data_IF_676135380939
#
_entry.id   IF_676135380939
#
_cell.length_a   1.000
_cell.length_b   1.000
_cell.length_c   1.000
_cell.angle_alpha   90.00
_cell.angle_beta   90.00
_cell.angle_gamma   90.00
#
_symmetry.space_group_name_H-M   'P 1'
#
loop_
_entity.id
_entity.type
_entity.pdbx_description
1 polymer ?
#
# COMPACT_ATOMS: atom_id res chain seq x y z
N UNK A 1 -13.12 -9.60 -11.86
CA UNK A 1 -11.77 -10.42 -10.97
C UNK A 1 -10.82 -8.78 -11.95
N UNK A 2 -10.05 -8.27 -11.08
CA UNK A 2 -8.84 -7.66 -11.53
C UNK A 2 -7.57 -8.11 -12.11
N UNK A 3 -7.35 -7.40 -13.12
CA UNK A 3 -6.18 -7.92 -14.14
C UNK A 3 -4.42 -7.44 -13.62
N UNK A 4 -3.37 -8.43 -14.36
CA UNK A 4 -2.52 -7.82 -13.86
C UNK A 4 -2.25 -6.79 -14.95
N UNK A 5 -1.15 -5.59 -14.06
CA UNK A 5 -0.66 -4.40 -14.66
C UNK A 5 0.30 -4.71 -15.28
N UNK A 6 0.74 -4.02 -16.47
CA UNK A 6 1.79 -4.17 -17.18
C UNK A 6 3.47 -3.78 -16.60
N UNK A 7 4.49 -4.05 -16.73
CA UNK A 7 5.62 -3.37 -16.28
C UNK A 7 5.50 -1.89 -16.43
N UNK A 8 5.09 -1.76 -17.52
CA UNK A 8 4.90 -0.32 -18.19
C UNK A 8 4.21 0.72 -17.33
N UNK A 9 2.67 0.15 -17.26
CA UNK A 9 1.72 0.65 -16.40
C UNK A 9 1.91 0.79 -14.98
N UNK A 10 2.78 -0.20 -14.20
CA UNK A 10 3.19 -0.13 -12.71
C UNK A 10 3.94 1.25 -12.88
N UNK A 11 4.98 1.04 -13.79
CA UNK A 11 6.15 2.05 -13.61
C UNK A 11 5.42 3.72 -13.98
N UNK A 12 4.44 3.48 -14.62
CA UNK A 12 4.02 4.99 -15.39
C UNK A 12 2.65 5.39 -13.91
N UNK A 13 2.71 4.46 -13.27
CA UNK A 13 1.14 4.45 -12.46
C UNK A 13 1.18 4.71 -10.79
N UNK A 14 2.49 4.32 -10.66
CA UNK A 14 3.21 4.18 -9.44
C UNK A 14 3.31 5.52 -8.39
N UNK A 15 2.46 5.19 -7.38
CA UNK A 15 3.13 7.08 -6.60
C UNK A 15 4.63 6.73 -6.17
N UNK A 16 4.60 8.30 -6.58
CA UNK A 16 5.98 8.49 -6.00
C UNK A 16 6.93 7.98 -4.65
N UNK A 17 6.27 7.80 -4.43
CA UNK A 17 6.85 7.39 -2.88
C UNK A 17 7.10 6.27 -2.59
N UNK A 18 6.34 5.22 -3.79
CA UNK A 18 6.16 4.16 -3.54
C UNK A 18 6.98 3.20 -4.66
N UNK A 19 7.55 1.88 -4.30
CA UNK A 19 8.32 1.49 -4.74
C UNK A 19 8.07 -0.16 -5.46
N UNK A 20 8.49 -0.92 -6.80
CA UNK A 20 8.19 -1.90 -6.93
C UNK A 20 9.00 -3.11 -6.22
N UNK A 21 8.64 -4.01 -5.80
CA UNK A 21 9.79 -5.18 -5.24
C UNK A 21 9.23 -6.39 -5.38
N UNK A 22 9.52 -7.14 -7.19
CA UNK A 22 8.28 -8.13 -7.20
C UNK A 22 7.31 -8.03 -7.83
N UNK A 23 6.62 -8.46 -7.27
CA UNK A 23 4.75 -8.63 -7.42
C UNK A 23 4.59 -8.04 -6.81
N UNK A 24 5.05 -7.08 -5.53
CA UNK A 24 4.24 -6.22 -4.74
C UNK A 24 5.31 -4.79 -4.94
N UNK A 25 3.80 -3.93 -4.48
CA UNK A 25 4.40 -2.08 -4.27
C UNK A 25 4.62 -2.12 -2.59
N UNK A 26 5.79 -1.04 -2.37
CA UNK A 26 6.04 -0.85 -1.21
C UNK A 26 6.19 0.30 -0.75
N UNK A 27 5.51 1.12 0.41
CA UNK A 27 6.09 2.27 0.63
C UNK A 27 6.54 2.07 2.44
N UNK A 28 7.30 2.92 2.87
CA UNK A 28 7.25 2.99 4.22
C UNK A 28 7.26 4.32 4.46
N UNK A 29 6.08 4.75 5.35
CA UNK A 29 5.75 5.48 5.86
C UNK A 29 6.29 6.29 7.29
N UNK A 30 6.61 7.28 7.11
CA UNK A 30 7.70 7.49 8.30
C UNK A 30 6.89 8.16 9.65
N UNK A 31 6.90 8.21 10.98
CA UNK A 31 6.29 8.79 12.07
C UNK A 31 7.18 9.39 13.20
N UNK A 32 6.73 10.60 13.99
CA UNK A 32 7.55 11.29 14.85
C UNK A 32 7.52 10.10 16.23
N UNK A 33 6.05 9.37 16.52
CA UNK A 33 5.77 8.20 17.21
C UNK A 33 5.38 6.77 17.32
N UNK A 34 5.83 5.98 17.45
CA UNK A 34 5.54 4.72 17.79
C UNK A 34 3.45 4.90 17.86
N UNK A 35 3.04 5.72 18.67
CA UNK A 35 1.63 5.73 18.53
C UNK A 35 1.38 6.28 17.14
N UNK A 36 1.77 7.40 16.58
CA UNK A 36 1.27 7.92 15.40
C UNK A 36 1.30 6.92 14.69
N UNK A 37 2.00 6.09 14.29
CA UNK A 37 2.53 5.00 13.36
C UNK A 37 1.32 4.03 13.69
N UNK A 38 1.15 3.78 14.98
CA UNK A 38 -0.40 2.60 15.13
C UNK A 38 -1.76 3.29 14.40
N UNK A 39 -2.00 4.46 14.75
CA UNK A 39 -2.92 5.01 14.64
C UNK A 39 -2.93 5.21 13.11
N UNK A 40 -1.83 5.38 12.28
CA UNK A 40 -2.16 5.43 10.73
C UNK A 40 -2.72 4.03 10.17
N UNK A 41 -1.61 3.04 11.04
CA UNK A 41 -2.01 1.35 10.11
C UNK A 41 -3.50 1.39 10.47
N UNK A 42 -4.16 1.77 12.16
CA UNK A 42 -5.44 1.56 12.13
C UNK A 42 -6.30 2.12 11.00
N UNK A 43 -6.21 3.58 10.70
CA UNK A 43 -7.12 4.27 9.45
C UNK A 43 -6.56 3.91 8.37
N UNK A 44 -5.92 3.29 7.64
CA UNK A 44 -5.05 2.39 6.47
C UNK A 44 -5.96 1.18 6.91
N UNK A 45 -6.05 0.23 7.49
CA UNK A 45 -7.00 -0.96 8.20
C UNK A 45 -8.66 -0.84 7.74
N UNK A 46 -8.78 0.48 8.11
CA UNK A 46 -9.83 0.89 7.72
C UNK A 46 -10.43 0.64 6.17
N UNK A 47 -9.77 1.49 5.80
CA UNK A 47 -9.60 1.76 3.91
C UNK A 47 -9.67 0.30 3.15
N UNK A 48 -8.48 -0.58 3.84
CA UNK A 48 -8.21 -2.06 3.29
C UNK A 48 -9.61 -2.60 3.29
N UNK A 49 -10.35 -2.64 4.80
CA UNK A 49 -11.43 -3.20 4.82
C UNK A 49 -12.99 -2.99 4.05
N UNK A 50 -12.60 -1.28 3.70
CA UNK A 50 -13.64 -0.75 2.85
C UNK A 50 -13.37 -1.33 1.44
N UNK A 51 -12.27 -1.41 0.56
CA UNK A 51 -11.82 -1.81 -0.47
C UNK A 51 -11.93 -3.50 -0.82
N UNK A 52 -11.77 -3.92 0.40
CA UNK A 52 -11.87 -5.29 0.85
C UNK A 52 -10.26 -6.03 -0.43
N UNK A 53 -9.50 -5.36 0.09
CA UNK A 53 -8.47 -5.62 -0.61
C UNK A 53 -7.03 -5.42 0.77
N UNK A 54 -6.55 -6.63 1.19
CA UNK A 54 -5.62 -6.26 2.72
C UNK A 54 -4.17 -6.33 2.31
N UNK A 55 -3.57 -5.35 3.10
CA UNK A 55 -1.94 -5.22 2.89
C UNK A 55 -1.21 -5.61 3.92
N UNK A 56 -0.09 -6.35 3.34
CA UNK A 56 0.59 -6.63 5.01
C UNK A 56 1.12 -5.24 5.47
N UNK A 57 1.29 -5.06 6.36
CA UNK A 57 1.39 -3.91 7.45
C UNK A 57 2.74 -4.34 8.29
N UNK A 58 3.78 -3.78 8.60
CA UNK A 58 4.80 -3.53 9.52
C UNK A 58 5.09 -2.53 9.93
N UNK A 59 4.85 -2.86 11.17
CA UNK A 59 4.98 -1.50 12.19
C UNK A 59 6.05 -1.75 13.12
N UNK A 60 6.74 -0.69 13.21
CA UNK A 60 8.23 -0.57 13.67
C UNK A 60 8.32 0.58 14.67
N UNK A 61 9.03 1.14 15.94
CA UNK A 61 8.65 2.36 16.50
C UNK A 61 8.87 3.98 15.26
N UNK A 62 9.03 3.53 14.45
CA UNK A 62 8.69 5.11 13.85
C UNK A 62 8.27 5.18 12.31
N UNK A 63 8.21 3.86 12.39
CA UNK A 63 7.73 3.45 10.55
C UNK A 63 6.27 2.54 10.21
N UNK A 64 6.01 2.67 9.53
CA UNK A 64 4.91 1.77 8.86
C UNK A 64 5.68 1.46 7.14
N UNK A 65 5.64 0.38 7.21
CA UNK A 65 5.77 -0.76 6.19
C UNK A 65 4.17 -0.83 5.71
N UNK A 66 4.17 -0.67 4.30
CA UNK A 66 3.15 -1.26 3.42
C UNK A 66 3.73 -1.65 2.61
N UNK A 67 2.71 -2.87 2.22
CA UNK A 67 3.24 -3.91 1.21
C UNK A 67 1.34 -4.52 0.39
N UNK A 68 1.97 -4.28 -0.71
CA UNK A 68 0.58 -4.44 -1.51
C UNK A 68 0.58 -4.96 -2.81
N UNK A 69 -0.03 -6.23 -3.36
CA UNK A 69 -0.33 -7.18 -4.17
C UNK A 69 -1.79 -7.60 -4.11
N UNK A 70 -2.06 -8.22 -5.44
CA UNK A 70 -3.66 -8.80 -5.26
C UNK A 70 -3.08 -10.39 -5.25
N UNK A 71 -3.23 -11.32 -4.65
CA UNK A 71 -3.17 -12.56 -4.45
C UNK A 71 -3.84 -13.60 -5.52
N UNK A 72 -4.63 -12.99 -6.01
CA UNK A 72 -5.67 -13.48 -6.60
C UNK A 72 -4.96 -13.62 -8.20
N UNK A 73 -4.86 -12.57 -8.87
CA UNK A 73 -4.12 -12.42 -9.55
C UNK A 73 -2.52 -12.63 -10.06
N UNK A 74 -2.04 -12.93 -8.58
CA UNK A 74 -0.85 -12.90 -8.82
C UNK A 74 0.56 -11.93 -8.94
N UNK A 75 -0.61 -11.34 -8.54
CA UNK A 75 1.01 -9.98 -8.93
C UNK A 75 -0.23 -8.51 -8.62
N UNK A 76 0.37 -7.25 -9.51
CA UNK A 76 -0.09 -5.99 -9.06
C UNK A 76 -1.10 -5.50 -10.18
N UNK A 77 -2.15 -5.10 -9.19
CA UNK A 77 -2.95 -4.87 -10.39
C UNK A 77 -3.69 -3.43 -10.40
N UNK A 78 -4.45 -2.99 -10.56
CA UNK A 78 -5.39 -1.79 -10.54
C UNK A 78 -5.85 -1.43 -9.17
N UNK A 79 -6.11 -2.61 -8.51
CA UNK A 79 -6.50 -2.46 -6.98
C UNK A 79 -5.72 -1.99 -6.24
N UNK A 80 -4.30 -2.38 -6.01
CA UNK A 80 -3.00 -2.19 -5.71
C UNK A 80 -2.41 -0.90 -5.31
N UNK A 81 -2.78 0.17 -6.71
CA UNK A 81 -2.30 1.31 -7.26
C UNK A 81 -3.13 2.02 -6.50
N UNK A 82 -4.74 1.88 -6.68
CA UNK A 82 -5.81 2.65 -6.00
C UNK A 82 -5.89 3.07 -4.53
N UNK A 83 -5.32 1.95 -4.11
CA UNK A 83 -5.45 1.42 -2.35
C UNK A 83 -4.13 2.24 -2.05
N UNK A 84 -2.90 2.24 -2.61
CA UNK A 84 -1.76 2.94 -2.12
C UNK A 84 -1.87 4.51 -2.43
N UNK A 85 -2.83 4.80 -3.18
CA UNK A 85 -3.31 6.29 -3.47
C UNK A 85 -4.46 7.12 -2.27
N UNK A 86 -5.29 6.11 -1.73
CA UNK A 86 -5.83 6.15 -0.76
C UNK A 86 -5.13 6.28 0.70
N UNK A 87 -4.59 5.33 0.76
CA UNK A 87 -3.16 5.67 2.09
C UNK A 87 -2.83 6.66 1.97
N UNK A 88 -2.02 7.15 0.94
CA UNK A 88 -1.27 8.18 0.76
C UNK A 88 -2.13 9.36 1.26
N UNK A 89 -3.06 9.47 0.59
CA UNK A 89 -4.37 10.36 1.22
C UNK A 89 -4.35 10.73 2.68
N UNK A 90 -4.41 9.25 3.68
CA UNK A 90 -4.56 9.73 5.04
C UNK A 90 -3.45 10.07 5.92
N UNK A 91 -1.81 9.27 5.03
CA UNK A 91 -0.76 9.88 5.89
C UNK A 91 -0.71 11.48 5.61
N UNK A 92 -1.35 12.31 4.35
CA UNK A 92 -0.96 13.73 4.26
C UNK A 92 -2.13 14.51 5.32
#
# INVERSE_FOLDING_TARGET
MADLLSDEEIETRLPDAWSREGDEIVRTYEFDSYLDGIGFASGAGGVAEDAWHHPEMTITWGEVEVRLTTHDAGGITDNDIQLAERFDNIYE
#
